data_IF_352792846307
#
_entry.id   IF_352792846307
#
_cell.length_a   1.000
_cell.length_b   1.000
_cell.length_c   1.000
_cell.angle_alpha   90.00
_cell.angle_beta   90.00
_cell.angle_gamma   90.00
#
_symmetry.space_group_name_H-M   'P 1'
#
loop_
_entity.id
_entity.type
_entity.pdbx_description
1 polymer ?
#
# COMPACT_ATOMS: atom_id res chain seq x y z
N UNK A 1 -2.06 3.62 14.21
CA UNK A 1 -2.04 3.15 12.88
C UNK A 1 -1.62 4.01 11.73
N UNK A 2 -1.87 4.57 10.81
CA UNK A 2 -1.42 5.17 10.11
C UNK A 2 0.20 5.55 10.43
N UNK A 3 0.41 6.46 11.76
CA UNK A 3 1.69 6.47 12.22
C UNK A 3 2.58 5.87 11.72
N UNK A 4 2.12 4.23 12.25
CA UNK A 4 3.10 3.04 12.19
C UNK A 4 3.41 2.76 11.10
N UNK A 5 2.44 2.76 10.00
CA UNK A 5 2.40 2.19 8.91
C UNK A 5 3.46 2.63 7.80
N UNK A 6 3.26 4.08 7.97
CA UNK A 6 4.35 5.26 7.15
C UNK A 6 5.33 5.24 7.43
N UNK A 7 5.74 5.07 9.12
CA UNK A 7 7.47 5.21 9.26
C UNK A 7 8.02 3.87 9.06
N UNK A 8 6.91 2.80 8.76
CA UNK A 8 7.80 1.53 8.44
C UNK A 8 8.47 1.55 7.17
N UNK A 9 10.13 2.26 7.26
CA UNK A 9 10.68 2.14 6.39
C UNK A 9 10.77 0.75 4.97
N UNK A 10 11.01 -0.71 5.79
CA UNK A 10 11.03 -1.86 4.77
C UNK A 10 9.61 -1.62 3.87
N UNK A 11 8.44 -0.92 4.26
CA UNK A 11 7.95 -0.58 2.82
C UNK A 11 7.75 0.30 2.12
N UNK A 12 8.78 0.74 1.44
CA UNK A 12 8.96 2.16 0.79
C UNK A 12 9.52 1.87 -1.16
N UNK A 13 9.80 0.43 -1.28
CA UNK A 13 10.38 0.44 -2.75
C UNK A 13 9.13 0.01 -3.22
N UNK A 14 9.12 1.04 -4.79
CA UNK A 14 7.83 0.63 -5.23
C UNK A 14 8.21 -1.27 -5.84
N UNK A 15 6.85 -1.65 -6.18
CA UNK A 15 7.29 -3.09 -7.25
C UNK A 15 7.84 -2.93 -8.62
N UNK A 16 8.68 -3.54 -8.50
CA UNK A 16 9.34 -3.60 -9.92
C UNK A 16 9.16 -3.21 -11.23
N UNK A 17 7.77 -3.50 -11.34
CA UNK A 17 6.88 -3.55 -12.41
C UNK A 17 6.01 -2.06 -12.32
N UNK A 18 6.18 -1.31 -11.52
CA UNK A 18 5.67 -0.11 -11.42
C UNK A 18 6.36 1.32 -10.93
N UNK A 19 7.87 0.98 -11.04
CA UNK A 19 8.81 2.34 -11.14
C UNK A 19 9.05 2.96 -11.57
N UNK A 20 8.58 2.79 -12.92
CA UNK A 20 8.21 3.92 -14.28
C UNK A 20 7.18 4.65 -13.74
N UNK A 21 6.18 4.44 -13.61
CA UNK A 21 4.28 5.27 -12.82
C UNK A 21 4.92 5.89 -11.18
N UNK A 22 5.51 5.37 -10.94
CA UNK A 22 5.63 5.38 -9.27
C UNK A 22 5.38 7.05 -8.74
N UNK A 23 5.78 7.51 -9.51
CA UNK A 23 6.02 9.05 -8.79
C UNK A 23 4.83 9.84 -8.92
N UNK A 24 3.89 9.33 -10.27
CA UNK A 24 2.65 10.13 -10.44
C UNK A 24 1.30 9.25 -9.90
N UNK A 25 1.76 7.99 -9.15
CA UNK A 25 0.93 7.29 -8.28
C UNK A 25 1.13 7.87 -6.87
N UNK A 26 2.35 8.24 -6.12
CA UNK A 26 2.75 8.89 -5.39
C UNK A 26 1.55 10.15 -5.18
N UNK A 27 1.94 11.20 -6.28
CA UNK A 27 1.28 12.27 -6.50
C UNK A 27 -0.63 12.11 -6.17
N UNK A 28 -0.68 11.30 -7.07
CA UNK A 28 -1.98 11.49 -7.08
C UNK A 28 -2.44 10.52 -5.87
N UNK A 29 -2.50 9.86 -5.09
CA UNK A 29 -2.35 9.46 -3.70
C UNK A 29 -2.40 10.23 -2.82
N UNK A 30 -0.99 11.34 -2.77
CA UNK A 30 -0.72 12.24 -1.42
C UNK A 30 -1.90 13.64 -1.66
N UNK A 31 -2.17 13.60 -3.28
CA UNK A 31 -3.45 14.64 -3.79
C UNK A 31 -5.10 14.46 -3.36
N UNK A 32 -5.08 13.15 -2.62
CA UNK A 32 -6.06 12.55 -2.45
C UNK A 32 -7.21 12.22 -3.76
N UNK A 33 -6.10 11.99 -5.01
CA UNK A 33 -6.66 11.58 -6.01
C UNK A 33 -7.25 9.87 -6.31
N UNK A 34 -7.75 9.34 -5.63
CA UNK A 34 -7.89 7.90 -5.63
C UNK A 34 -8.34 7.60 -7.38
N UNK A 35 -9.22 8.03 -7.64
CA UNK A 35 -9.54 8.00 -9.20
C UNK A 35 -8.57 8.18 -10.45
N UNK A 36 -7.54 8.98 -10.13
CA UNK A 36 -5.68 8.92 -10.99
C UNK A 36 -5.22 8.11 -10.20
N UNK A 37 -4.75 7.47 -9.13
CA UNK A 37 -4.61 6.65 -9.00
C UNK A 37 -4.63 4.95 -9.42
N UNK A 38 -6.37 5.05 -9.44
CA UNK A 38 -6.75 3.36 -9.98
C UNK A 38 -6.32 3.79 -11.34
N UNK A 39 -6.17 4.62 -12.04
CA UNK A 39 -6.45 4.85 -13.53
C UNK A 39 -4.55 4.51 -13.76
N UNK A 40 -3.56 4.67 -13.24
CA UNK A 40 -2.37 4.52 -13.12
C UNK A 40 -2.15 3.10 -12.54
N UNK A 41 -2.75 1.96 -12.09
CA UNK A 41 -2.43 0.93 -11.59
C UNK A 41 -3.10 0.30 -12.15
N UNK A 42 -4.66 -0.08 -12.53
CA UNK A 42 -5.34 -0.76 -12.57
C UNK A 42 -5.17 -2.14 -13.48
N UNK A 43 -4.59 -3.43 -13.44
CA UNK A 43 -4.00 -4.14 -14.26
C UNK A 43 -3.19 -4.19 -14.86
N UNK A 44 -2.37 -3.57 -14.23
CA UNK A 44 -0.72 -3.42 -14.63
C UNK A 44 0.17 -4.05 -13.67
N UNK A 45 0.70 -4.58 -14.20
CA UNK A 45 1.64 -5.71 -13.76
C UNK A 45 1.17 -6.92 -14.35
N UNK A 46 2.32 -8.39 -13.69
CA UNK A 46 1.85 -9.84 -14.19
C UNK A 46 1.57 -10.48 -13.22
N UNK A 47 0.92 -11.98 -13.92
CA UNK A 47 0.69 -12.56 -12.82
C UNK A 47 -1.15 -12.68 -12.75
N UNK A 48 -1.48 -13.46 -11.66
CA UNK A 48 -2.89 -13.44 -11.42
C UNK A 48 -3.86 -12.28 -10.38
N UNK A 49 -2.43 -11.69 -10.11
CA UNK A 49 -3.20 -10.71 -9.48
C UNK A 49 -1.97 -9.33 -9.69
N UNK A 50 -2.21 -9.13 -10.36
CA UNK A 50 -1.21 -7.57 -11.49
C UNK A 50 -0.61 -6.50 -9.62
N UNK A 51 0.34 -6.71 -9.67
CA UNK A 51 0.89 -5.93 -9.01
C UNK A 51 0.70 -4.26 -8.68
N UNK A 52 0.01 -4.09 -9.10
CA UNK A 52 -0.63 -2.24 -9.74
C UNK A 52 -2.16 -2.84 -8.72
N UNK A 53 -2.46 -4.02 -8.88
CA UNK A 53 -3.77 -4.13 -8.59
C UNK A 53 -3.86 -4.28 -7.08
N UNK A 54 -2.59 -5.10 -6.51
CA UNK A 54 -2.40 -5.14 -5.25
C UNK A 54 -2.00 -3.88 -4.15
N UNK A 55 -0.91 -3.26 -4.91
CA UNK A 55 -1.22 -2.10 -4.69
C UNK A 55 -2.52 -0.66 -4.20
N UNK A 56 -3.20 -1.17 -5.50
CA UNK A 56 -4.46 -0.44 -5.44
C UNK A 56 -5.22 -0.94 -3.71
N UNK A 57 -5.21 -2.33 -3.81
CA UNK A 57 -5.61 -2.84 -2.92
C UNK A 57 -5.66 -2.44 -1.80
N UNK A 58 -4.15 -2.18 -1.29
CA UNK A 58 -3.61 -1.70 0.05
C UNK A 58 -4.22 -0.40 0.08
N UNK A 59 -4.40 0.77 -1.16
CA UNK A 59 -4.79 2.19 -0.47
C UNK A 59 -6.27 2.16 -0.54
N UNK A 60 -7.13 1.42 -1.10
CA UNK A 60 -8.20 1.06 -0.90
C UNK A 60 -8.72 0.67 0.91
N UNK A 61 -8.11 -0.44 0.85
CA UNK A 61 -8.35 -0.96 2.48
C UNK A 61 -7.75 0.26 3.52
N UNK A 62 -6.55 0.94 3.36
CA UNK A 62 -6.28 1.99 4.44
C UNK A 62 -7.67 2.57 4.66
N UNK A 63 -7.85 3.48 3.02
CA UNK A 63 -8.96 4.50 3.29
C UNK A 63 -9.90 4.05 3.71
N UNK A 64 -10.52 2.85 3.67
CA UNK A 64 -11.22 2.18 3.84
C UNK A 64 -11.62 2.47 5.68
N UNK A 65 -10.17 1.82 6.33
CA UNK A 65 -10.34 2.10 7.91
C UNK A 65 -10.14 3.69 8.21
N UNK A 66 -9.49 4.23 7.52
CA UNK A 66 -9.19 5.55 8.05
C UNK A 66 -10.63 6.56 8.32
N UNK A 67 -11.77 6.21 7.13
CA UNK A 67 -12.41 6.97 6.76
C UNK A 67 -13.81 6.07 6.67
N UNK A 68 -14.76 4.44 7.31
CA UNK A 68 -15.57 4.15 7.03
C UNK A 68 -16.18 4.66 6.46
N UNK A 69 -16.95 5.82 6.49
CA UNK A 69 -17.98 6.77 5.88
C UNK A 69 -17.87 6.47 4.47
N UNK A 70 -16.50 7.00 4.14
CA UNK A 70 -16.09 7.61 2.81
C UNK A 70 -17.03 6.09 1.70
N UNK A 71 -17.83 6.55 0.63
CA UNK A 71 -17.89 5.49 -0.32
C UNK A 71 -16.97 5.39 -1.59
N UNK A 72 -15.73 6.40 -1.48
CA UNK A 72 -14.83 6.19 -2.62
C UNK A 72 -14.29 5.13 -2.85
N UNK A 73 -13.32 4.49 -2.04
CA UNK A 73 -13.20 3.07 -2.14
C UNK A 73 -13.85 2.26 -2.88
N UNK A 74 -15.05 2.06 -2.76
CA UNK A 74 -16.34 1.16 -3.04
C UNK A 74 -16.38 1.57 -4.85
N UNK A 75 -16.39 3.11 -4.98
CA UNK A 75 -16.69 3.60 -6.15
C UNK A 75 -15.40 3.21 -6.99
N UNK A 76 -14.47 3.71 -6.58
CA UNK A 76 -12.80 2.97 -7.10
C UNK A 76 -12.61 1.90 -7.04
N UNK A 77 -12.97 0.84 -6.82
CA UNK A 77 -13.33 -0.34 -7.06
C UNK A 77 -14.17 -1.11 -7.64
N UNK A 78 -15.55 -0.25 -8.45
CA UNK A 78 -16.18 -1.07 -9.22
C UNK A 78 -15.75 -0.55 -10.29
N UNK A 79 -15.05 0.60 -10.88
CA UNK A 79 -14.62 0.94 -12.03
C UNK A 79 -13.28 0.65 -12.73
N UNK A 80 -12.65 -0.41 -11.54
CA UNK A 80 -11.55 -0.98 -12.29
C UNK A 80 -11.64 -1.49 -13.17
N UNK A 81 -10.59 -1.44 -13.74
CA UNK A 81 -10.36 -2.61 -15.32
C UNK A 81 -9.80 -2.91 -14.90
N UNK A 82 -9.75 -4.43 -14.65
CA UNK A 82 -8.93 -5.29 -14.41
C UNK A 82 -9.70 -6.94 -14.40
N UNK A 83 -8.95 -7.71 -14.21
CA UNK A 83 -9.43 -9.35 -14.01
C UNK A 83 -10.18 -9.49 -12.95
N UNK A 84 -11.02 -10.60 -12.96
CA UNK A 84 -12.22 -11.11 -12.07
C UNK A 84 -11.63 -11.52 -10.73
N UNK A 85 -10.48 -11.60 -11.06
CA UNK A 85 -9.76 -12.42 -9.45
C UNK A 85 -9.35 -10.85 -8.97
N UNK A 86 -8.67 -9.71 -9.33
CA UNK A 86 -8.38 -8.40 -8.84
C UNK A 86 -9.75 -7.92 -8.35
N UNK A 87 -10.58 -7.74 -9.34
CA UNK A 87 -11.85 -7.12 -9.15
C UNK A 87 -12.58 -7.67 -7.96
N UNK A 88 -12.50 -8.86 -8.06
CA UNK A 88 -12.84 -9.39 -6.12
C UNK A 88 -11.92 -9.20 -4.97
N UNK A 89 -11.16 -8.84 -5.30
CA UNK A 89 -10.30 -8.43 -4.46
C UNK A 89 -10.24 -7.12 -3.59
N UNK A 90 -10.03 -6.13 -5.08
CA UNK A 90 -10.36 -4.95 -5.04
C UNK A 90 -11.67 -4.13 -4.31
N UNK A 91 -12.88 -5.13 -4.44
CA UNK A 91 -14.15 -5.48 -4.11
C UNK A 91 -13.92 -5.61 -2.36
N UNK A 92 -13.45 -6.28 -1.88
CA UNK A 92 -13.06 -6.83 -0.53
C UNK A 92 -12.23 -5.78 -0.07
N UNK A 93 -11.36 -5.14 -0.30
CA UNK A 93 -10.60 -4.00 0.30
C UNK A 93 -11.05 -3.13 0.07
N UNK A 94 -12.09 -2.84 -0.34
CA UNK A 94 -12.84 -1.02 -0.62
C UNK A 94 -13.96 -1.33 0.25
N UNK A 95 -14.30 -2.70 0.96
CA UNK A 95 -15.18 -3.04 2.67
C UNK A 95 -14.31 -3.41 3.28
N UNK A 96 -13.16 -2.66 3.62
CA UNK A 96 -12.27 -3.50 4.80
C UNK A 96 -11.90 -4.42 5.00
N UNK A 97 -12.33 -5.25 4.21
CA UNK A 97 -11.73 -6.56 4.21
C UNK A 97 -10.20 -6.63 3.15
N UNK A 98 -9.45 -7.98 4.05
CA UNK A 98 -8.48 -8.35 3.34
C UNK A 98 -8.32 -10.07 4.20
N UNK A 99 -7.07 -10.46 4.13
CA UNK A 99 -6.78 -11.85 4.47
C UNK A 99 -5.83 -11.77 5.96
N UNK A 100 -6.37 -12.77 6.75
CA UNK A 100 -6.13 -12.33 8.37
C UNK A 100 -4.64 -11.70 8.67
N UNK A 101 -3.58 -12.53 7.64
CA UNK A 101 -2.52 -11.61 7.97
C UNK A 101 -2.00 -10.24 8.03
N UNK A 102 -3.30 -9.71 6.38
CA UNK A 102 -3.14 -7.85 6.52
C UNK A 102 -3.73 -7.55 7.71
N UNK A 103 -4.81 -7.81 7.99
CA UNK A 103 -5.50 -7.79 9.66
C UNK A 103 -5.07 -7.81 10.98
N UNK A 104 -4.21 -8.81 10.90
CA UNK A 104 -3.41 -9.16 12.36
C UNK A 104 -1.90 -7.62 12.23
N UNK A 105 -1.44 -7.47 11.17
CA UNK A 105 -0.28 -6.46 10.61
C UNK A 105 -0.82 -5.28 11.13
N UNK A 106 -2.38 -4.68 11.03
CA UNK A 106 -3.23 -3.52 11.21
C UNK A 106 -3.69 -3.23 12.40
N UNK A 107 -4.10 -4.33 12.89
CA UNK A 107 -4.54 -4.56 14.43
C UNK A 107 -3.34 -4.37 15.48
N UNK A 108 -1.98 -4.48 14.98
CA UNK A 108 -0.47 -4.65 15.49
C UNK A 108 -0.44 -3.05 15.54
N UNK A 109 -0.37 -2.51 14.40
CA UNK A 109 -0.07 -1.24 13.43
C UNK A 109 -0.67 -0.71 14.71
N UNK A 110 -1.88 -0.58 15.02
CA UNK A 110 -3.40 0.19 16.09
C UNK A 110 -2.65 0.11 17.49
N UNK A 111 -2.22 -0.86 18.03
CA UNK A 111 -1.77 -0.88 18.99
C UNK A 111 -0.61 -0.32 19.35
N UNK A 112 0.97 -0.20 18.50
CA UNK A 112 1.66 0.45 17.98
C UNK A 112 1.75 1.79 19.37
N UNK A 113 0.47 2.69 18.45
CA UNK A 113 0.12 3.53 18.59
C UNK A 113 -0.31 4.64 20.22
N UNK A 114 -0.65 3.36 20.97
CA UNK A 114 -0.99 3.28 22.30
C UNK A 114 0.02 3.36 22.95
N UNK A 115 -0.10 4.07 24.04
CA UNK A 115 0.60 4.68 24.76
C UNK A 115 0.63 3.42 26.16
N UNK A 116 0.06 2.28 26.33
CA UNK A 116 -0.01 1.17 27.33
C UNK A 116 0.67 0.22 26.67
N UNK A 117 1.60 0.09 25.84
CA UNK A 117 2.33 -1.03 24.89
C UNK A 117 3.75 -1.17 25.09
N UNK A 118 4.09 -2.13 25.79
CA UNK A 118 5.40 -3.14 26.05
C UNK A 118 6.40 -2.91 24.66
N UNK A 119 6.90 -1.34 24.53
CA UNK A 119 7.48 -0.81 23.21
C UNK A 119 8.04 -2.13 22.38
N UNK A 120 9.07 -3.17 23.30
CA UNK A 120 10.00 -3.88 22.60
C UNK A 120 9.00 -4.89 22.13
N UNK A 121 8.34 -5.53 22.67
CA UNK A 121 7.64 -6.81 21.86
C UNK A 121 6.50 -6.24 20.52
N UNK A 122 6.13 -5.53 20.40
CA UNK A 122 4.83 -5.02 19.70
C UNK A 122 6.09 -4.68 18.33
N UNK A 123 7.35 -4.14 18.69
CA UNK A 123 7.87 -3.72 17.18
C UNK A 123 8.04 -5.01 16.40
N UNK A 124 9.18 -6.00 17.21
CA UNK A 124 9.03 -7.41 16.44
C UNK A 124 7.94 -7.66 15.62
N UNK A 125 6.95 -7.94 16.58
CA UNK A 125 5.59 -8.63 16.09
C UNK A 125 4.94 -7.52 15.01
N UNK A 126 5.30 -6.62 14.89
CA UNK A 126 4.60 -5.40 13.55
C UNK A 126 5.67 -6.14 12.78
N UNK A 127 7.39 -5.99 12.72
CA UNK A 127 8.25 -6.69 12.08
C UNK A 127 7.80 -8.15 10.87
N UNK A 128 7.72 -9.30 12.12
CA UNK A 128 7.16 -10.51 11.75
C UNK A 128 6.07 -10.84 10.94
N UNK A 129 4.89 -10.21 11.10
CA UNK A 129 3.69 -10.06 10.76
C UNK A 129 3.94 -9.21 9.22
N UNK A 130 4.75 -8.05 9.32
CA UNK A 130 4.97 -7.56 7.98
C UNK A 130 5.72 -8.41 7.24
N UNK A 131 6.69 -9.87 7.52
CA UNK A 131 7.54 -10.79 7.24
C UNK A 131 6.91 -11.88 6.43
N UNK A 132 5.71 -11.60 7.11
CA UNK A 132 4.28 -12.96 6.74
C UNK A 132 3.81 -12.72 5.93
N UNK A 133 3.00 -11.09 6.06
CA UNK A 133 2.80 -10.44 4.16
C UNK A 133 3.58 -10.79 3.31
N UNK A 134 5.06 -10.67 3.32
CA UNK A 134 5.54 -10.52 2.09
C UNK A 134 5.48 -11.56 1.61
N UNK A 135 5.96 -12.84 1.89
CA UNK A 135 6.12 -14.07 1.63
C UNK A 135 4.39 -14.12 1.11
N UNK A 136 3.16 -13.71 0.92
CA UNK A 136 2.20 -13.99 -0.02
C UNK A 136 2.23 -13.63 -1.09
N UNK A 137 2.14 -14.86 -1.93
CA UNK A 137 2.38 -14.57 -3.43
C UNK A 137 3.37 -14.48 -4.04
N UNK A 138 3.86 -13.91 -5.54
CA UNK A 138 5.14 -13.94 -5.54
C UNK A 138 5.60 -12.47 -4.90
N UNK A 139 5.10 -11.80 -5.14
CA UNK A 139 5.40 -10.02 -5.52
C UNK A 139 3.55 -9.40 -4.63
N UNK A 140 2.61 -10.07 -4.42
CA UNK A 140 1.52 -9.39 -4.08
C UNK A 140 1.64 -8.95 -2.71
N UNK A 141 1.70 -9.74 -1.35
CA UNK A 141 2.34 -9.39 -0.32
C UNK A 141 2.89 -7.60 -0.12
N UNK A 142 3.78 -7.83 -0.89
CA UNK A 142 4.95 -6.44 -1.11
C UNK A 142 4.18 -5.63 -1.69
N UNK A 143 3.42 -6.14 -2.89
CA UNK A 143 2.86 -4.51 -3.46
C UNK A 143 1.90 -4.22 -2.91
N UNK A 144 1.05 -4.93 -1.98
CA UNK A 144 0.06 -4.49 -1.32
C UNK A 144 1.04 -3.84 0.16
N UNK A 145 1.81 -4.25 0.80
CA UNK A 145 2.40 -3.07 1.75
C UNK A 145 2.55 -2.13 1.37
N UNK A 146 3.17 -2.07 0.31
CA UNK A 146 3.80 -0.49 -0.56
C UNK A 146 2.24 0.24 -0.90
N UNK A 147 1.13 -0.03 -1.22
CA UNK A 147 -0.42 0.64 -1.32
C UNK A 147 -0.56 0.95 0.11
N UNK A 148 -0.46 0.46 1.31
CA UNK A 148 -0.52 0.70 3.06
C UNK A 148 0.13 1.90 2.72
N UNK A 149 1.52 2.12 3.27
CA UNK A 149 1.98 2.31 3.58
C UNK A 149 1.54 4.29 2.70
N UNK A 150 1.49 4.50 1.57
CA UNK A 150 1.65 5.18 0.70
C UNK A 150 0.36 5.96 1.11
N UNK A 151 -1.03 4.83 1.16
CA UNK A 151 -2.06 5.48 1.50
C UNK A 151 -1.89 6.45 3.22
N UNK A 152 -1.07 5.40 4.16
CA UNK A 152 -0.68 5.87 5.45
C UNK A 152 0.01 7.39 5.44
N UNK A 153 0.69 7.30 4.75
CA UNK A 153 1.80 8.44 4.23
C UNK A 153 0.72 9.62 4.01
N UNK A 154 0.09 9.39 2.62
CA UNK A 154 -0.39 11.08 2.02
C UNK A 154 -2.11 11.19 3.04
N UNK A 155 -2.68 10.08 4.08
CA UNK A 155 -3.69 10.43 4.91
C UNK A 155 -3.04 11.31 6.07
N UNK A 156 -1.96 11.00 6.49
CA UNK A 156 -1.26 11.56 7.98
C UNK A 156 -0.65 13.26 6.97
N UNK A 157 -0.54 13.57 6.36
CA UNK A 157 -0.11 14.80 5.02
C UNK A 157 -1.71 15.62 4.82
N UNK A 158 -2.38 15.01 4.28
CA UNK A 158 -4.06 15.47 4.85
C UNK A 158 -4.79 16.11 5.96
N UNK A 159 -4.30 15.28 6.57
CA UNK A 159 -4.69 15.47 8.01
C UNK A 159 -3.72 16.34 9.09
N UNK A 160 -2.65 16.77 8.00
CA UNK A 160 -1.95 17.96 8.86
C UNK A 160 -0.79 17.35 10.23
N UNK A 161 -0.57 16.06 10.18
CA UNK A 161 0.96 15.77 10.70
C UNK A 161 2.25 15.55 9.53
N UNK A 162 3.48 16.30 10.06
CA UNK A 162 4.68 16.17 9.53
C UNK A 162 5.23 14.89 9.19
N UNK A 163 4.98 13.95 8.17
CA UNK A 163 6.21 13.14 7.75
C UNK A 163 7.05 13.18 6.87
N UNK A 164 8.60 13.13 6.99
CA UNK A 164 9.44 12.60 6.15
C UNK A 164 8.95 12.17 4.58
N UNK A 165 9.60 12.59 3.74
CA UNK A 165 9.39 11.74 2.48
C UNK A 165 10.06 10.80 2.00
N UNK A 166 9.08 9.42 2.00
CA UNK A 166 9.82 8.43 1.17
C UNK A 166 10.51 9.11 0.24
N UNK A 167 11.91 9.22 0.29
CA UNK A 167 12.98 8.90 -0.97
C UNK A 167 13.27 8.58 -1.78
N UNK A 168 12.29 8.68 -2.86
CA UNK A 168 12.55 7.55 -4.21
C UNK A 168 13.76 7.74 -4.36
N UNK A 169 14.36 6.66 -4.32
CA UNK A 169 15.69 6.44 -4.67
C UNK A 169 15.68 6.07 -6.40
N UNK A 170 15.96 7.03 -7.17
CA UNK A 170 16.35 7.08 -8.72
C UNK A 170 16.75 5.64 -8.97
N UNK A 171 16.69 4.82 -9.83
CA UNK A 171 17.39 3.70 -10.46
C UNK A 171 18.59 4.26 -10.53
N UNK A 172 19.87 3.55 -10.50
CA UNK A 172 20.93 4.35 -10.63
C UNK A 172 20.71 3.61 -12.07
N UNK A 173 20.94 4.56 -12.82
CA UNK A 173 20.99 4.43 -14.68
C UNK A 173 22.40 4.07 -14.77
N UNK A 174 23.41 3.38 -14.18
CA UNK A 174 24.75 3.04 -14.73
C UNK A 174 25.09 1.78 -15.17
N UNK A 175 23.97 0.59 -15.20
CA UNK A 175 24.24 -0.70 -15.41
C UNK A 175 23.60 -1.10 -16.63
N UNK A 176 23.29 0.24 -17.84
CA UNK A 176 23.31 -0.45 -19.04
C UNK A 176 24.38 -0.03 -20.20
N UNK A 177 25.86 0.38 -19.98
CA UNK A 177 26.46 0.49 -20.72
C UNK A 177 27.63 -0.84 -21.09
N UNK A 178 27.26 -1.99 -20.73
CA UNK A 178 28.04 -3.30 -21.33
C UNK A 178 27.18 -4.13 -22.14
N UNK A 179 26.55 -3.70 -23.10
CA UNK A 179 26.75 -4.33 -24.53
C UNK A 179 26.91 -3.94 -25.65
N UNK A 180 28.11 -3.19 -26.04
CA UNK A 180 27.99 -3.67 -27.18
C UNK A 180 29.58 -3.77 -27.73
#
# INVERSE_FOLDING_TARGET
>A
MARTLAEADSLDVPPHDLTHIWHDVVEAVISSNLHKARILLQGLGAGLTPSGDDVLAGILLFWHWADPRSEMPAQVAAIADTCDLSRSFLSWAARGQSIKPIHALVECAAGLSSANTPAGSSRADFERLTSVVRSIGSSSGGAMLTGLRLAAVAWLRINGSPLPFPTISQPDLTILEFAR
#
